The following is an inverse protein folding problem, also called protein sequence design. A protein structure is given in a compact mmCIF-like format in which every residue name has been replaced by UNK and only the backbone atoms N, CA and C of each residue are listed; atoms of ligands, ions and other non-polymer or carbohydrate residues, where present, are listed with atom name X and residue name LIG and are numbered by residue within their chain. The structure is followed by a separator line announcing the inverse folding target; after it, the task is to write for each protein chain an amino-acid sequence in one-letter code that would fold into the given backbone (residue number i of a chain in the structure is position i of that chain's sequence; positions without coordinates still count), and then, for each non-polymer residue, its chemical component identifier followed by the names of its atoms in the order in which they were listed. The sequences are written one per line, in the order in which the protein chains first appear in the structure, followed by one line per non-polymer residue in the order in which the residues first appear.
data_IF_789638858645
#
_entry.id   IF_789638858645
#
_cell.length_a   1.000
_cell.length_b   1.000
_cell.length_c   1.000
_cell.angle_alpha   90.00
_cell.angle_beta   90.00
_cell.angle_gamma   90.00
#
_symmetry.space_group_name_H-M   'P 1'
#
loop_
_entity.id
_entity.type
_entity.pdbx_description
1 polymer ?
#
# COMPACT_ATOMS: atom_id res chain seq x y z
N UNK A 1 31.26 -9.85 -17.34
CA UNK A 1 31.71 -8.79 -16.73
C UNK A 1 30.59 -8.16 -15.63
N UNK A 2 28.90 -8.60 -15.87
CA UNK A 2 27.77 -8.54 -14.86
C UNK A 2 28.03 -9.11 -13.79
N UNK A 3 28.06 -10.65 -14.01
CA UNK A 3 28.37 -11.60 -12.92
C UNK A 3 29.14 -10.97 -12.13
N UNK A 4 30.14 -10.66 -12.05
CA UNK A 4 31.27 -10.33 -11.22
C UNK A 4 30.55 -8.94 -10.10
N UNK A 5 30.01 -7.95 -10.93
CA UNK A 5 29.76 -6.89 -10.10
C UNK A 5 27.95 -7.16 -9.49
N UNK A 6 27.55 -8.63 -9.54
CA UNK A 6 26.05 -8.73 -8.98
C UNK A 6 26.99 -9.02 -7.34
N UNK A 7 27.76 -9.98 -7.50
CA UNK A 7 28.17 -11.09 -6.76
C UNK A 7 28.95 -10.27 -5.39
N UNK A 8 29.83 -9.15 -6.25
CA UNK A 8 30.82 -8.27 -5.52
C UNK A 8 29.31 -7.21 -4.35
N UNK A 9 28.32 -7.19 -5.12
CA UNK A 9 27.44 -6.19 -4.35
C UNK A 9 26.45 -7.09 -3.41
N UNK A 10 26.24 -8.38 -3.65
CA UNK A 10 25.45 -9.05 -3.04
C UNK A 10 26.29 -9.49 -1.59
N UNK A 11 27.76 -9.89 -2.06
CA UNK A 11 29.12 -10.04 -0.58
C UNK A 11 29.39 -8.79 0.13
N UNK A 12 28.76 -7.66 -0.50
CA UNK A 12 28.67 -6.08 0.50
C UNK A 12 28.08 -6.49 1.26
N UNK A 13 26.52 -6.59 0.87
CA UNK A 13 25.40 -6.46 1.36
C UNK A 13 24.98 -7.69 2.67
N UNK A 14 25.86 -8.49 2.05
CA UNK A 14 25.52 -9.76 3.10
C UNK A 14 27.21 -9.58 4.49
N UNK A 15 28.06 -9.19 3.88
CA UNK A 15 28.78 -8.48 5.16
C UNK A 15 28.28 -7.13 6.05
N UNK A 16 27.62 -6.70 5.79
CA UNK A 16 26.67 -5.61 5.76
C UNK A 16 25.70 -5.93 7.13
N UNK A 17 24.59 -7.25 6.33
CA UNK A 17 24.09 -7.76 7.59
C UNK A 17 24.83 -8.66 8.16
N UNK A 18 25.69 -8.81 8.37
CA UNK A 18 27.00 -9.54 9.24
C UNK A 18 27.24 -8.65 10.50
N UNK A 19 27.66 -7.63 10.13
CA UNK A 19 28.52 -7.04 10.49
C UNK A 19 26.70 -6.26 11.57
N UNK A 20 25.85 -5.57 10.47
CA UNK A 20 24.65 -5.96 11.46
C UNK A 20 24.33 -6.59 12.70
N UNK A 21 24.37 -7.86 12.39
CA UNK A 21 23.56 -9.02 13.01
C UNK A 21 24.73 -8.76 14.66
N UNK A 22 25.66 -8.67 14.24
CA UNK A 22 26.95 -9.02 15.37
C UNK A 22 26.62 -7.28 16.28
N UNK A 23 26.95 -6.13 15.58
CA UNK A 23 26.31 -5.16 16.22
C UNK A 23 24.93 -5.07 16.71
N UNK A 24 23.73 -5.33 16.64
CA UNK A 24 22.88 -5.14 17.14
C UNK A 24 22.76 -6.14 18.37
N UNK A 25 23.55 -7.42 18.30
CA UNK A 25 23.98 -8.09 19.73
C UNK A 25 24.70 -7.46 20.89
N UNK A 26 25.48 -6.15 20.46
CA UNK A 26 26.49 -5.70 21.41
C UNK A 26 25.86 -3.96 21.90
N UNK A 27 24.40 -3.36 21.33
CA UNK A 27 24.39 -2.08 22.08
C UNK A 27 22.97 -2.02 22.50
N UNK A 28 22.62 -1.10 23.11
CA UNK A 28 21.31 -0.90 23.48
C UNK A 28 20.05 0.08 22.32
N UNK A 29 19.22 -1.09 21.77
CA UNK A 29 18.63 -0.34 20.75
C UNK A 29 18.15 1.35 20.85
N UNK A 30 17.84 1.94 21.87
CA UNK A 30 18.18 3.69 21.85
C UNK A 30 18.76 4.18 21.50
N UNK A 31 20.29 4.02 21.35
CA UNK A 31 21.45 4.72 21.26
C UNK A 31 21.27 4.29 19.46
N UNK A 32 20.73 3.65 18.61
CA UNK A 32 20.65 3.55 17.25
C UNK A 32 19.74 3.83 16.65
N UNK A 33 18.44 4.27 17.36
CA UNK A 33 17.29 4.93 16.25
C UNK A 33 18.15 6.07 16.56
N UNK A 34 18.44 7.01 17.45
CA UNK A 34 19.15 8.61 17.45
C UNK A 34 19.90 8.56 16.13
N UNK A 35 20.92 7.13 15.96
CA UNK A 35 21.57 7.53 14.75
C UNK A 35 21.23 7.23 13.25
N UNK A 36 19.71 6.53 13.40
CA UNK A 36 19.33 6.26 11.75
C UNK A 36 18.94 7.59 11.53
N UNK A 37 18.05 8.01 12.67
CA UNK A 37 17.62 9.36 12.39
C UNK A 37 18.88 10.56 11.82
N UNK A 38 20.12 10.67 12.35
CA UNK A 38 20.79 11.09 11.97
C UNK A 38 21.15 11.02 10.41
N UNK A 39 21.26 9.68 10.02
CA UNK A 39 21.88 9.06 8.84
C UNK A 39 20.42 9.85 7.85
N UNK A 40 19.26 9.41 8.26
CA UNK A 40 18.00 10.01 6.80
C UNK A 40 17.89 11.19 7.12
N UNK A 41 18.56 12.21 8.06
CA UNK A 41 18.82 13.42 7.74
C UNK A 41 19.89 14.20 6.75
N UNK A 42 20.93 13.31 6.83
CA UNK A 42 22.31 13.41 5.88
C UNK A 42 22.49 12.93 4.74
N UNK A 43 21.35 12.46 3.85
CA UNK A 43 21.89 12.21 2.37
C UNK A 43 21.81 13.52 1.33
N UNK A 44 22.35 13.28 0.59
CA UNK A 44 23.31 14.37 -0.18
C UNK A 44 21.87 15.10 -0.97
N UNK A 45 21.36 16.37 -0.30
CA UNK A 45 20.49 17.52 -1.55
C UNK A 45 19.71 16.65 -2.43
N UNK A 46 20.71 16.10 -3.82
CA UNK A 46 20.67 16.09 -4.82
C UNK A 46 20.09 14.97 -5.48
N UNK A 47 19.85 13.95 -4.74
CA UNK A 47 19.42 12.43 -5.38
C UNK A 47 17.90 12.09 -4.81
N UNK A 48 17.70 12.93 -3.35
CA UNK A 48 16.83 12.39 -2.51
C UNK A 48 15.14 12.94 -2.95
N UNK A 49 15.34 13.90 -4.53
CA UNK A 49 13.73 14.77 -4.48
C UNK A 49 13.43 14.08 -5.76
N UNK A 50 13.91 13.56 -6.20
CA UNK A 50 13.13 13.03 -7.84
C UNK A 50 12.15 11.40 -7.63
N UNK A 51 12.71 10.32 -7.00
CA UNK A 51 12.23 9.42 -6.84
C UNK A 51 11.25 9.06 -5.94
N UNK A 52 10.91 10.16 -5.12
CA UNK A 52 9.88 10.66 -4.21
C UNK A 52 8.69 11.16 -4.76
N UNK A 53 9.21 12.26 -5.49
CA UNK A 53 8.39 13.54 -6.51
C UNK A 53 7.58 12.39 -7.41
N UNK A 54 8.13 11.31 -8.25
CA UNK A 54 7.81 10.14 -8.97
C UNK A 54 6.60 9.47 -8.51
N UNK A 55 7.13 8.94 -7.39
CA UNK A 55 6.30 8.28 -6.22
C UNK A 55 4.72 8.86 -6.08
N UNK A 56 5.00 10.38 -5.83
CA UNK A 56 4.26 10.92 -5.35
C UNK A 56 3.09 11.46 -6.37
N UNK A 57 3.42 11.68 -7.90
CA UNK A 57 3.10 11.45 -9.11
C UNK A 57 1.81 10.44 -8.84
N UNK A 58 2.36 9.20 -9.15
CA UNK A 58 1.99 8.15 -9.82
C UNK A 58 0.85 7.95 -8.66
N UNK A 59 1.05 7.77 -7.43
CA UNK A 59 0.03 7.80 -6.08
C UNK A 59 -0.98 8.86 -6.41
N UNK A 60 -0.84 10.01 -6.58
CA UNK A 60 -1.78 11.23 -6.64
C UNK A 60 -2.77 10.69 -7.82
N UNK A 61 -1.83 9.96 -9.08
CA UNK A 61 -3.08 9.80 -10.25
C UNK A 61 -3.68 8.78 -9.87
N UNK A 62 -3.30 7.98 -8.92
CA UNK A 62 -4.20 6.79 -8.33
C UNK A 62 -5.30 7.34 -7.76
N UNK A 63 -5.09 7.94 -6.52
CA UNK A 63 -5.61 9.24 -5.77
C UNK A 63 -7.09 9.87 -6.71
N UNK A 64 -6.51 10.50 -7.72
CA UNK A 64 -7.23 11.40 -8.70
C UNK A 64 -8.72 10.03 -9.17
N UNK A 65 -8.14 9.35 -9.66
CA UNK A 65 -8.42 7.66 -10.30
C UNK A 65 -9.60 7.29 -9.37
N UNK A 66 -9.28 6.88 -8.19
CA UNK A 66 -10.55 7.10 -7.74
C UNK A 66 -11.33 7.85 -6.87
N UNK A 67 -11.29 9.40 -7.07
CA UNK A 67 -11.77 10.34 -6.90
C UNK A 67 -12.48 10.67 -7.82
N UNK A 68 -12.48 10.20 -8.74
CA UNK A 68 -13.32 10.92 -10.01
C UNK A 68 -14.69 10.46 -10.88
N UNK A 69 -15.22 9.33 -9.94
CA UNK A 69 -16.24 8.74 -10.57
C UNK A 69 -16.88 9.39 -9.88
N UNK A 70 -18.68 9.19 -10.35
CA UNK A 70 -19.83 10.17 -9.28
C UNK A 70 -20.83 8.69 -9.56
N UNK A 71 -20.77 7.58 -10.60
CA UNK A 71 -21.85 6.62 -10.57
C UNK A 71 -21.98 5.70 -9.62
N UNK A 72 -20.76 5.06 -8.88
CA UNK A 72 -20.96 3.96 -8.28
C UNK A 72 -19.62 3.89 -7.51
N UNK A 73 -19.73 3.33 -6.11
CA UNK A 73 -18.75 3.22 -5.14
C UNK A 73 -17.51 2.38 -6.07
N UNK A 74 -16.26 2.91 -5.26
CA UNK A 74 -14.97 2.64 -6.68
C UNK A 74 -14.48 1.40 -5.98
N UNK A 75 -13.93 0.41 -6.15
CA UNK A 75 -12.74 -0.29 -5.48
C UNK A 75 -11.30 -0.64 -5.79
N UNK A 76 -10.21 -0.59 -5.31
CA UNK A 76 -8.97 -0.65 -5.23
C UNK A 76 -8.38 -1.98 -4.53
N UNK A 77 -7.27 -2.81 -5.03
CA UNK A 77 -6.60 -3.44 -4.61
C UNK A 77 -5.38 -3.62 -4.46
N UNK A 78 -4.88 -3.44 -3.44
CA UNK A 78 -3.09 -3.18 -3.33
C UNK A 78 -2.66 -4.37 -3.24
N UNK A 79 -1.61 -5.40 -3.92
CA UNK A 79 -1.43 -6.14 -3.83
C UNK A 79 0.04 -5.97 -3.60
N UNK A 80 1.07 -7.19 -3.06
CA UNK A 80 2.38 -6.79 -3.04
C UNK A 80 3.18 -7.26 -1.98
N UNK A 81 4.33 -7.66 -1.77
CA UNK A 81 5.07 -7.65 0.23
C UNK A 81 4.06 -6.79 0.95
N UNK A 82 3.85 -7.33 2.13
CA UNK A 82 3.02 -6.73 3.21
C UNK A 82 3.50 -5.57 3.84
N UNK A 83 4.88 -5.00 3.88
CA UNK A 83 5.32 -4.23 4.13
C UNK A 83 5.02 -2.56 3.20
N UNK A 84 5.45 -2.90 2.05
CA UNK A 84 5.47 -2.19 0.73
C UNK A 84 3.88 -1.58 0.88
N UNK A 85 2.80 -3.19 0.59
CA UNK A 85 1.90 -2.30 0.49
C UNK A 85 1.14 -1.83 1.69
N UNK A 86 1.51 -1.80 2.82
CA UNK A 86 0.93 -1.05 4.23
C UNK A 86 1.74 0.45 3.68
N UNK A 87 3.04 0.68 3.10
CA UNK A 87 3.71 1.52 3.34
C UNK A 87 2.34 2.61 2.07
N UNK A 88 2.67 2.13 0.64
CA UNK A 88 1.74 2.39 -0.25
C UNK A 88 0.65 2.87 0.14
N UNK A 89 -0.17 2.37 0.95
CA UNK A 89 -1.69 2.40 1.30
C UNK A 89 -2.15 3.64 1.80
N UNK A 90 -0.88 3.60 3.49
CA UNK A 90 -0.87 4.99 3.96
C UNK A 90 -0.81 6.26 2.72
N UNK A 91 0.58 6.36 2.23
CA UNK A 91 0.56 7.21 0.99
C UNK A 91 -0.57 7.44 0.31
N UNK A 92 -1.51 6.70 -0.34
CA UNK A 92 -2.38 6.92 -1.07
C UNK A 92 -3.46 7.12 -0.07
N UNK A 93 -3.93 6.82 1.08
CA UNK A 93 -4.49 7.67 2.23
C UNK A 93 -4.47 9.26 2.57
N UNK A 94 -3.22 9.46 2.94
CA UNK A 94 -2.93 10.65 2.73
C UNK A 94 -3.55 11.98 1.67
N UNK A 95 -2.90 11.19 0.04
CA UNK A 95 -3.43 11.75 -1.08
C UNK A 95 -5.34 11.50 -1.31
N UNK A 96 -6.09 10.86 -0.19
CA UNK A 96 -7.21 10.32 -0.78
C UNK A 96 -7.81 11.44 0.50
N UNK A 97 -7.40 11.66 1.32
CA UNK A 97 -7.86 12.70 2.16
C UNK A 97 -7.82 14.59 1.76
N UNK A 98 -9.25 14.84 1.94
CA UNK A 98 -9.59 16.42 1.72
C UNK A 98 -10.70 16.43 2.31
N UNK A 99 -11.58 17.76 2.37
CA UNK A 99 -12.51 18.17 2.69
C UNK A 99 -13.65 17.83 1.96
N UNK A 100 -13.77 16.93 1.36
CA UNK A 100 -14.81 16.22 0.69
C UNK A 100 -14.26 14.95 0.63
N UNK A 101 -13.52 14.76 0.91
CA UNK A 101 -13.67 12.93 1.74
C UNK A 101 -13.18 12.68 2.91
N UNK A 102 -13.84 11.76 3.47
CA UNK A 102 -14.18 10.79 4.62
C UNK A 102 -13.33 9.10 4.98
N UNK A 103 -12.38 9.35 5.22
CA UNK A 103 -11.32 8.31 5.14
C UNK A 103 -11.19 7.39 6.28
N UNK A 104 -11.98 6.45 6.50
CA UNK A 104 -11.89 5.39 7.66
C UNK A 104 -11.00 4.31 7.55
N UNK A 105 -9.90 3.96 8.24
CA UNK A 105 -8.82 2.34 8.56
C UNK A 105 -9.19 1.44 9.31
N UNK A 106 -8.63 0.80 8.77
CA UNK A 106 -8.82 -0.46 9.78
C UNK A 106 -7.53 -1.14 9.70
N UNK A 107 -6.65 -1.42 10.05
CA UNK A 107 -5.45 -2.75 10.27
C UNK A 107 -5.78 -3.73 11.00
N UNK A 108 -6.01 -4.77 10.13
CA UNK A 108 -6.29 -6.09 10.43
C UNK A 108 -4.82 -6.86 11.50
N UNK A 109 -3.77 -6.34 11.20
CA UNK A 109 -2.70 -6.51 12.29
C UNK A 109 -2.51 -6.17 13.67
N UNK A 110 -3.34 -4.68 14.26
CA UNK A 110 -4.22 -4.54 15.15
C UNK A 110 -4.68 -5.90 15.91
N UNK A 111 -5.64 -6.85 15.82
CA UNK A 111 -6.23 -7.56 16.06
C UNK A 111 -5.44 -9.09 16.13
N UNK A 112 -6.16 -9.79 17.41
CA UNK A 112 -5.49 -11.31 17.84
C UNK A 112 -6.17 -12.32 16.85
N UNK A 113 -7.07 -12.05 16.02
CA UNK A 113 -8.08 -13.10 15.04
C UNK A 113 -8.81 -12.55 13.97
N UNK A 114 -9.54 -13.30 13.43
CA UNK A 114 -10.06 -12.91 12.30
C UNK A 114 -11.45 -12.65 13.02
N UNK A 115 -12.27 -13.01 13.95
CA UNK A 115 -13.60 -12.66 14.49
C UNK A 115 -13.26 -10.98 14.50
N UNK A 116 -12.01 -10.33 15.45
CA UNK A 116 -11.78 -9.44 16.03
C UNK A 116 -11.80 -8.38 14.89
N UNK A 117 -10.71 -8.91 13.93
CA UNK A 117 -11.09 -8.09 12.70
C UNK A 117 -12.46 -7.93 11.69
N UNK A 118 -13.26 -8.52 11.84
CA UNK A 118 -14.45 -8.28 11.11
C UNK A 118 -15.33 -7.57 12.22
N UNK A 119 -15.19 -7.65 13.76
CA UNK A 119 -16.05 -6.44 14.66
C UNK A 119 -15.45 -5.51 14.10
N UNK A 120 -14.03 -5.29 14.18
CA UNK A 120 -13.21 -3.77 13.52
C UNK A 120 -13.93 -3.25 12.16
N UNK A 121 -13.98 -4.01 11.41
CA UNK A 121 -14.12 -3.35 10.18
C UNK A 121 -15.68 -3.32 10.05
N UNK A 122 -16.80 -4.01 11.00
CA UNK A 122 -17.84 -3.67 11.03
C UNK A 122 -18.15 -2.14 11.17
N UNK A 123 -17.41 -1.86 12.93
CA UNK A 123 -17.25 -0.59 13.64
C UNK A 123 -16.87 0.58 12.85
N UNK A 124 -15.80 0.38 12.21
CA UNK A 124 -15.21 1.46 10.98
C UNK A 124 -16.26 1.84 10.16
N UNK A 125 -16.85 0.90 9.62
CA UNK A 125 -18.05 0.43 8.41
C UNK A 125 -19.02 1.49 9.19
N UNK A 126 -20.01 1.47 10.37
CA UNK A 126 -20.55 2.30 11.05
C UNK A 126 -20.71 3.78 11.21
N UNK A 127 -19.07 3.79 11.34
CA UNK A 127 -18.90 5.16 11.96
C UNK A 127 -18.60 5.83 10.97
N UNK A 128 -18.24 5.64 9.22
CA UNK A 128 -18.29 5.82 8.00
C UNK A 128 -19.75 6.54 7.79
N UNK A 129 -20.54 5.60 8.02
CA UNK A 129 -22.18 5.81 7.49
C UNK A 129 -22.62 6.81 8.56
N UNK A 130 -22.59 6.74 9.88
CA UNK A 130 -22.93 7.93 11.14
C UNK A 130 -22.24 8.97 10.49
N UNK A 131 -21.04 9.48 10.09
CA UNK A 131 -20.49 10.77 9.66
C UNK A 131 -20.77 10.90 8.55
N UNK A 132 -21.72 10.37 7.41
CA UNK A 132 -21.89 10.71 6.35
C UNK A 132 -22.45 12.00 6.22
N UNK A 133 -21.84 12.80 5.48
CA UNK A 133 -22.22 14.26 4.82
C UNK A 133 -22.80 14.45 3.47
N UNK A 134 -23.66 14.86 3.18
CA UNK A 134 -23.93 14.85 1.87
C UNK A 134 -22.61 15.84 0.81
N UNK A 135 -22.48 14.85 -0.48
CA UNK A 135 -21.51 15.64 -0.96
C UNK A 135 -20.24 14.57 -1.20
N UNK A 136 -19.79 13.98 0.62
CA UNK A 136 -18.72 13.94 0.80
C UNK A 136 -18.43 12.59 0.37
N UNK A 137 -17.58 12.06 -0.09
CA UNK A 137 -16.95 10.26 -0.70
C UNK A 137 -16.73 9.49 0.69
N UNK A 138 -17.05 8.75 1.16
CA UNK A 138 -16.52 8.18 2.02
C UNK A 138 -15.49 6.74 1.60
N UNK A 139 -14.25 6.95 1.75
CA UNK A 139 -13.45 5.70 1.61
C UNK A 139 -13.71 4.58 3.06
N UNK A 140 -13.35 2.97 2.91
CA UNK A 140 -13.25 2.35 3.98
C UNK A 140 -12.04 1.54 3.30
N UNK A 141 -10.89 1.85 4.23
CA UNK A 141 -9.01 1.37 4.15
C UNK A 141 -9.10 -0.30 4.62
N UNK A 142 -8.52 -1.15 4.48
CA UNK A 142 -8.17 -2.24 5.13
C UNK A 142 -6.97 -2.60 4.90
N UNK A 143 -6.18 -2.66 5.99
CA UNK A 143 -4.86 -2.86 5.45
C UNK A 143 -4.33 -4.55 5.98
N UNK A 144 -3.65 -5.39 5.38
CA UNK A 144 -3.52 -7.21 6.13
C UNK A 144 -5.21 -8.08 5.86
N UNK A 145 -5.58 -7.80 4.31
CA UNK A 145 -6.62 -8.50 4.21
C UNK A 145 -6.35 -10.19 4.38
N UNK A 146 -5.52 -10.63 4.21
CA UNK A 146 -5.43 -11.96 4.60
C UNK A 146 -5.39 -12.61 5.79
N UNK A 147 -5.79 -11.37 7.13
CA UNK A 147 -5.76 -11.91 8.42
C UNK A 147 -6.91 -12.52 8.71
N UNK A 148 -7.85 -12.47 7.31
CA UNK A 148 -9.17 -12.98 7.49
C UNK A 148 -9.94 -13.76 6.16
N UNK A 149 -8.90 -14.67 5.86
CA UNK A 149 -8.68 -15.68 4.68
C UNK A 149 -9.40 -16.68 5.82
N UNK A 150 -9.43 -17.33 6.69
CA UNK A 150 -10.35 -18.37 7.37
C UNK A 150 -11.84 -17.82 7.83
N UNK A 151 -12.13 -16.19 7.50
CA UNK A 151 -13.69 -15.88 7.32
C UNK A 151 -13.99 -15.15 6.29
N UNK A 152 -13.63 -15.54 5.14
CA UNK A 152 -13.43 -14.22 4.16
C UNK A 152 -15.08 -14.12 3.59
N UNK A 153 -15.82 -15.41 3.65
CA UNK A 153 -16.99 -14.91 3.40
C UNK A 153 -18.08 -14.02 4.45
N UNK A 154 -17.76 -13.42 5.76
CA UNK A 154 -18.01 -12.92 6.64
C UNK A 154 -17.63 -11.65 6.05
N UNK A 155 -15.91 -11.42 5.83
CA UNK A 155 -15.53 -9.99 5.55
C UNK A 155 -16.27 -9.35 4.33
N UNK A 156 -16.30 -10.40 3.11
CA UNK A 156 -16.76 -10.52 1.67
C UNK A 156 -18.58 -9.52 1.61
N UNK A 157 -19.51 -10.28 2.69
CA UNK A 157 -20.87 -9.89 3.32
C UNK A 157 -20.50 -8.48 3.61
N UNK A 158 -19.82 -7.65 4.62
CA UNK A 158 -19.30 -6.15 4.98
C UNK A 158 -19.51 -5.54 4.18
N UNK A 159 -18.39 -6.30 3.29
CA UNK A 159 -17.32 -5.28 1.88
C UNK A 159 -19.13 -5.17 1.24
N UNK A 160 -19.88 -5.71 0.52
CA UNK A 160 -20.87 -5.58 -0.41
C UNK A 160 -21.47 -4.68 0.41
N UNK A 161 -21.93 -4.99 1.92
CA UNK A 161 -23.05 -3.74 2.56
C UNK A 161 -22.04 -2.64 2.74
N UNK A 162 -20.72 -2.55 2.34
CA UNK A 162 -20.17 -0.94 2.37
C UNK A 162 -20.55 -0.79 1.16
N UNK A 163 -20.22 -1.52 -0.32
CA UNK A 163 -20.23 -1.29 -1.32
C UNK A 163 -21.48 -0.92 -1.30
N UNK A 164 -22.50 -1.29 -1.33
CA UNK A 164 -24.34 -1.17 -1.61
C UNK A 164 -24.61 0.25 -0.79
N UNK A 165 -23.81 0.78 0.44
CA UNK A 165 -23.63 1.99 1.00
C UNK A 165 -22.88 3.07 0.02
N UNK A 166 -22.86 2.92 -1.10
CA UNK A 166 -21.68 4.63 -1.62
C UNK A 166 -20.54 3.98 -1.00
N UNK A 167 -20.14 3.58 -0.38
CA UNK A 167 -18.78 3.49 0.31
C UNK A 167 -17.61 2.77 -0.46
N UNK A 168 -16.34 3.57 -1.15
CA UNK A 168 -14.94 3.35 -1.84
C UNK A 168 -14.42 2.33 -0.82
N UNK A 169 -14.24 1.36 -1.15
CA UNK A 169 -12.91 0.11 -0.84
C UNK A 169 -11.55 0.40 -1.11
N UNK A 170 -10.54 0.21 -0.20
CA UNK A 170 -9.49 0.34 -0.66
C UNK A 170 -9.09 -0.73 0.21
N UNK A 171 -8.30 -2.25 -0.19
CA UNK A 171 -8.23 -2.73 0.33
C UNK A 171 -6.62 -3.51 0.39
N UNK A 172 -5.26 -3.69 1.10
CA UNK A 172 -4.08 -3.80 1.23
C UNK A 172 -4.16 -5.58 0.86
N UNK A 173 -3.49 -6.42 0.33
CA UNK A 173 -3.06 -7.82 1.11
C UNK A 173 -1.98 -8.15 0.30
N UNK A 174 -1.51 -9.18 1.38
CA UNK A 174 -0.15 -10.27 0.60
C UNK A 174 -0.27 -10.61 -0.92
N UNK A 175 -1.44 -11.22 -1.24
CA UNK A 175 -1.84 -11.98 -2.68
C UNK A 175 -3.10 -11.69 -3.02
N UNK A 176 -3.55 -11.93 -4.20
CA UNK A 176 -4.99 -11.65 -4.96
C UNK A 176 -5.39 -12.40 -4.51
N UNK A 177 -7.05 -12.05 -4.21
CA UNK A 177 -8.31 -12.18 -3.67
C UNK A 177 -9.20 -12.58 -4.43
N UNK A 178 -9.37 -13.38 -4.98
CA UNK A 178 -10.98 -13.60 -5.89
C UNK A 178 -12.48 -12.91 -5.98
N UNK A 179 -12.37 -13.42 -4.75
CA UNK A 179 -13.56 -12.77 -4.18
C UNK A 179 -13.41 -10.97 -4.34
N UNK A 180 -12.56 -9.82 -4.22
CA UNK A 180 -12.13 -8.83 -4.15
C UNK A 180 -12.26 -8.40 -5.48
N UNK A 181 -12.40 -8.98 -6.41
CA UNK A 181 -12.22 -8.86 -7.93
C UNK A 181 -13.75 -8.07 -8.11
N UNK A 182 -14.78 -8.58 -7.66
CA UNK A 182 -16.22 -8.26 -7.88
C UNK A 182 -16.43 -6.61 -7.29
N UNK A 183 -15.73 -6.37 -6.51
CA UNK A 183 -15.83 -5.52 -5.00
C UNK A 183 -14.73 -4.22 -5.34
N UNK A 184 -13.66 -4.51 -5.99
CA UNK A 184 -12.50 -4.04 -6.57
C UNK A 184 -12.14 -3.63 -8.21
N UNK A 185 -12.85 -2.47 -8.28
CA UNK A 185 -12.61 -2.01 -10.17
C UNK A 185 -11.21 -2.30 -10.63
N UNK A 186 -9.72 -1.37 -9.61
CA UNK A 186 -8.48 -1.34 -9.85
C UNK A 186 -8.08 -2.48 -8.85
N UNK A 187 -6.60 -2.51 -9.34
CA UNK A 187 -5.74 -3.72 -8.83
C UNK A 187 -4.48 -2.36 -8.56
N UNK A 188 -3.71 -2.56 -7.52
CA UNK A 188 -2.37 -1.88 -7.47
C UNK A 188 -1.55 -3.16 -7.21
N UNK A 189 -0.40 -3.82 -8.23
CA UNK A 189 0.45 -4.51 -7.73
C UNK A 189 1.93 -3.79 -7.18
N UNK A 190 2.56 -4.58 -6.79
CA UNK A 190 3.44 -3.80 -6.03
C UNK A 190 4.78 -5.06 -6.23
N UNK A 191 5.81 -4.17 -6.21
CA UNK A 191 6.57 -5.18 -7.14
C UNK A 191 6.46 -6.30 -8.33
N UNK A 192 5.85 -5.85 -9.17
CA UNK A 192 5.50 -6.87 -10.14
C UNK A 192 6.58 -7.36 -11.14
N UNK A 193 7.89 -7.14 -11.16
CA UNK A 193 8.85 -6.93 -11.75
C UNK A 193 10.16 -6.32 -11.52
N UNK A 194 11.66 -6.97 -11.69
CA UNK A 194 12.62 -6.05 -11.49
C UNK A 194 12.89 -4.82 -12.31
N UNK A 195 12.22 -4.33 -13.47
CA UNK A 195 11.78 -3.28 -13.97
C UNK A 195 11.03 -2.31 -13.88
N UNK A 196 9.43 -2.89 -13.10
CA UNK A 196 8.80 -2.30 -13.07
C UNK A 196 8.23 -2.15 -11.13
N UNK A 197 8.45 -1.34 -10.49
CA UNK A 197 8.37 -1.15 -9.47
C UNK A 197 6.61 -1.10 -9.21
N UNK A 198 5.63 -0.54 -9.80
CA UNK A 198 4.28 -0.74 -9.54
C UNK A 198 3.30 -0.41 -10.67
N UNK A 199 1.77 -1.40 -10.65
CA UNK A 199 1.09 -1.46 -12.01
C UNK A 199 -0.16 -0.68 -11.58
N UNK A 200 -0.86 -0.27 -11.99
CA UNK A 200 -2.98 0.12 -11.64
C UNK A 200 -2.85 -0.44 -12.86
N UNK A 201 -4.30 -1.52 -12.85
CA UNK A 201 -4.67 -2.33 -13.68
C UNK A 201 -5.87 -2.01 -13.41
N UNK A 202 -7.04 -2.04 -13.86
CA UNK A 202 -7.86 -2.35 -14.31
C UNK A 202 -8.73 -3.57 -14.74
N UNK A 203 -9.79 -4.49 -13.65
CA UNK A 203 -9.95 -5.98 -14.31
C UNK A 203 -10.77 -5.90 -15.29
N UNK A 204 -11.92 -4.74 -15.46
CA UNK A 204 -12.82 -5.24 -16.52
C UNK A 204 -12.42 -4.72 -17.82
N UNK A 205 -10.90 -4.32 -18.23
CA UNK A 205 -10.68 -3.92 -19.25
C UNK A 205 -8.98 -4.84 -19.47
N UNK A 206 -8.77 -5.09 -18.73
CA UNK A 206 -7.67 -6.09 -18.47
C UNK A 206 -6.64 -4.82 -18.82
N UNK A 207 -6.56 -3.99 -18.73
CA UNK A 207 -5.50 -2.90 -19.14
C UNK A 207 -4.83 -2.33 -17.74
N UNK A 208 -3.34 -2.11 -17.92
CA UNK A 208 -2.74 -1.16 -17.11
C UNK A 208 -2.04 0.67 -17.51
N UNK A 209 -3.16 1.03 -16.84
CA UNK A 209 -3.86 2.47 -16.63
C UNK A 209 -2.06 3.35 -16.28
N UNK A 210 -1.24 3.09 -15.77
CA UNK A 210 -0.34 3.55 -14.98
C UNK A 210 0.92 2.74 -14.43
N UNK A 211 1.98 3.26 -14.59
CA UNK A 211 2.85 2.07 -14.21
C UNK A 211 3.71 2.81 -14.29
N UNK A 212 5.09 2.50 -12.64
CA UNK A 212 5.62 3.38 -11.72
C UNK A 212 7.15 2.43 -11.79
N UNK A 213 8.13 2.59 -12.50
CA UNK A 213 9.16 1.80 -12.87
C UNK A 213 10.39 2.13 -11.66
N UNK A 214 11.26 1.13 -11.80
CA UNK A 214 12.77 1.19 -10.97
C UNK A 214 13.73 2.34 -11.28
N UNK A 215 13.80 3.07 -11.13
CA UNK A 215 14.79 4.24 -11.59
C UNK A 215 16.25 3.62 -11.57
N UNK A 216 16.32 2.93 -10.73
CA UNK A 216 17.85 2.16 -10.54
C UNK A 216 18.58 1.31 -11.61
N UNK A 217 17.56 0.86 -12.76
CA UNK A 217 17.67 0.01 -13.91
C UNK A 217 17.28 0.95 -15.74
N UNK A 218 16.56 2.20 -15.10
CA UNK A 218 16.23 2.83 -16.55
C UNK A 218 17.83 3.86 -16.84
N UNK A 219 18.00 4.19 -16.06
CA UNK A 219 19.77 4.84 -16.07
C UNK A 219 20.88 3.29 -17.24
N UNK A 220 20.15 2.71 -16.77
CA UNK A 220 21.07 1.73 -18.23
C UNK A 220 20.78 1.23 -19.47
N UNK A 221 19.84 2.04 -20.10
CA UNK A 221 19.52 1.76 -21.15
C UNK A 221 19.56 3.24 -22.13
N UNK A 222 19.93 3.92 -21.62
CA UNK A 222 20.41 5.09 -22.25
C UNK A 222 21.82 5.34 -22.27
#
# INVERSE_FOLDING_TARGET
MVIVEIIDRLFYRIKALEKFYVELNRSNISDYIDRLEQLYEAEPKGVINMENEYRARYIKKIAHILKSKPKHPTGCLVVGDKIESIVFQKELMDMLQDENTLVAHVDFNEYKNATECIAALKNTRKHLISNKQEGRKLFLVISSFECVEKKMMDAAKVLIASWSASINILVSANKRFAYLVGLTEYMVTIEPSETVYSELYRYKTQQVIASMYNENLTKKLK
#
